data_IF_479048205243
#
_entry.id   IF_479048205243
#
_cell.length_a   1.000
_cell.length_b   1.000
_cell.length_c   1.000
_cell.angle_alpha   90.00
_cell.angle_beta   90.00
_cell.angle_gamma   90.00
#
_symmetry.space_group_name_H-M   'P 1'
#
loop_
_entity.id
_entity.type
_entity.pdbx_description
1 polymer ?
#
# COMPACT_ATOMS: atom_id res chain seq x y z
N UNK A 1 20.87 12.02 3.96
CA UNK A 1 20.52 13.19 2.01
C UNK A 1 19.19 12.67 1.47
N UNK A 2 18.70 11.58 1.38
CA UNK A 2 17.16 11.29 1.27
C UNK A 2 16.33 11.96 2.03
N UNK A 3 16.48 11.84 3.34
CA UNK A 3 15.18 12.59 4.12
C UNK A 3 15.28 13.82 3.96
N UNK A 4 15.52 14.60 3.66
CA UNK A 4 15.16 15.60 3.01
C UNK A 4 14.68 16.54 2.19
N UNK A 5 14.78 15.14 1.06
CA UNK A 5 14.02 15.97 -0.29
C UNK A 5 12.49 15.85 -0.35
N UNK A 6 12.16 16.68 -0.55
CA UNK A 6 10.74 16.97 -0.76
C UNK A 6 9.78 16.60 -1.98
N UNK A 7 8.67 16.06 -1.77
CA UNK A 7 8.04 15.28 -2.53
C UNK A 7 7.53 16.02 -3.74
N UNK A 8 7.22 15.06 -4.71
CA UNK A 8 7.54 15.86 -6.37
C UNK A 8 6.40 15.86 -6.38
N UNK A 9 5.06 15.79 -5.95
CA UNK A 9 3.68 16.05 -6.26
C UNK A 9 2.93 16.49 -5.58
N UNK A 10 1.41 16.74 -6.07
CA UNK A 10 0.56 17.80 -4.96
C UNK A 10 -0.31 16.71 -4.16
N UNK A 11 -0.28 15.29 -4.83
CA UNK A 11 -1.43 14.55 -4.43
C UNK A 11 -0.67 13.63 -3.44
N UNK A 12 -0.25 14.19 -2.39
CA UNK A 12 0.62 13.14 -1.12
C UNK A 12 -0.87 12.64 0.14
N UNK A 13 -0.55 11.40 0.13
CA UNK A 13 -1.28 10.08 0.82
C UNK A 13 -2.95 10.00 -0.28
N UNK A 14 -2.75 10.33 -1.58
CA UNK A 14 -3.74 10.19 -2.54
C UNK A 14 -3.94 8.56 -2.54
N UNK A 15 -3.00 8.03 -2.27
CA UNK A 15 -2.86 6.13 -2.45
C UNK A 15 -4.09 5.58 -1.04
N UNK A 16 -3.78 6.62 -0.13
CA UNK A 16 -3.74 6.02 0.83
C UNK A 16 -5.54 6.04 1.67
N UNK A 17 -5.95 6.89 1.09
CA UNK A 17 -7.81 7.27 0.52
C UNK A 17 -8.68 6.38 0.55
N UNK A 18 -9.59 6.42 1.78
CA UNK A 18 -10.88 5.25 1.54
C UNK A 18 -10.16 3.66 1.79
N UNK A 19 -9.34 3.28 2.52
CA UNK A 19 -8.49 2.38 2.44
C UNK A 19 -9.70 0.69 3.35
N UNK A 20 -10.41 1.58 4.14
CA UNK A 20 -10.95 -0.01 5.38
C UNK A 20 -12.22 -0.33 5.15
N UNK A 21 -13.48 0.66 3.94
CA UNK A 21 -14.45 -0.21 3.48
C UNK A 21 -14.19 -0.52 1.81
N UNK A 22 -13.62 -0.38 1.61
CA UNK A 22 -13.19 -0.38 -0.10
C UNK A 22 -12.22 -1.11 -0.70
N UNK A 23 -12.64 -2.56 -0.98
CA UNK A 23 -11.79 -2.86 -1.85
C UNK A 23 -11.01 -1.89 -3.39
N UNK A 24 -12.01 -1.41 -4.10
CA UNK A 24 -11.93 -0.83 -5.04
C UNK A 24 -10.42 0.37 -4.92
N UNK A 25 -9.85 0.45 -6.06
CA UNK A 25 -8.91 1.01 -6.27
C UNK A 25 -9.53 2.68 -6.61
N UNK A 26 -8.70 3.70 -5.97
CA UNK A 26 -8.85 5.10 -6.27
C UNK A 26 -8.66 5.13 -7.69
N UNK A 27 -9.59 6.15 -8.42
CA UNK A 27 -9.10 6.88 -9.59
C UNK A 27 -8.07 7.38 -9.85
N UNK A 28 -7.51 7.86 -11.26
CA UNK A 28 -6.63 8.69 -11.01
C UNK A 28 -6.56 10.09 -10.81
N UNK A 29 -5.83 10.73 -9.74
CA UNK A 29 -5.84 11.79 -9.00
C UNK A 29 -6.13 13.22 -10.36
N UNK A 30 -5.42 13.15 -11.46
CA UNK A 30 -5.86 13.86 -12.67
C UNK A 30 -5.61 13.28 -14.06
N UNK A 31 -5.96 13.49 -15.20
CA UNK A 31 -6.12 12.58 -16.41
C UNK A 31 -4.14 12.60 -16.95
N UNK A 32 -3.47 13.22 -16.50
CA UNK A 32 -1.57 13.09 -16.71
C UNK A 32 -1.12 12.05 -15.99
N UNK A 33 -2.63 11.51 -15.21
CA UNK A 33 -1.61 10.14 -14.29
C UNK A 33 -2.04 8.76 -14.76
N UNK A 34 -1.15 7.90 -14.81
CA UNK A 34 -1.52 6.89 -15.44
C UNK A 34 -1.70 5.37 -14.09
N UNK A 35 -2.96 4.78 -13.67
CA UNK A 35 -3.05 4.19 -13.05
C UNK A 35 -2.38 2.56 -13.49
N UNK A 36 -2.02 1.67 -12.47
CA UNK A 36 -1.59 0.67 -12.53
C UNK A 36 -2.22 -0.25 -10.87
N UNK A 37 -2.83 -0.96 -11.42
CA UNK A 37 -3.55 -1.82 -10.09
C UNK A 37 -3.74 -3.23 -10.52
N UNK A 38 -3.50 -3.63 -9.57
CA UNK A 38 -3.85 -5.66 -9.72
C UNK A 38 -4.17 -6.16 -7.95
N UNK A 39 -5.08 -6.79 -8.18
CA UNK A 39 -5.87 -7.86 -6.53
C UNK A 39 -5.68 -9.23 -7.16
N UNK A 40 -5.30 -10.10 -6.18
CA UNK A 40 -4.97 -11.25 -6.26
C UNK A 40 -5.82 -12.02 -4.74
N UNK A 41 -6.50 -13.11 -5.17
CA UNK A 41 -6.67 -13.71 -3.54
C UNK A 41 -5.20 -14.91 -3.57
N UNK A 42 -4.87 -14.48 -2.03
CA UNK A 42 -3.43 -15.17 -2.15
C UNK A 42 -4.24 -16.80 -1.71
N UNK A 43 -5.22 -16.81 -0.61
CA UNK A 43 -5.77 -18.37 -0.14
C UNK A 43 -6.62 -17.61 0.77
N UNK A 44 -6.86 -18.21 2.22
CA UNK A 44 -7.26 -18.33 3.13
C UNK A 44 -6.82 -18.48 4.61
N UNK A 45 -7.25 -17.77 5.75
CA UNK A 45 -7.09 -17.92 6.78
C UNK A 45 -5.91 -17.20 7.49
N UNK A 46 -6.09 -16.54 8.83
CA UNK A 46 -5.32 -16.04 9.62
C UNK A 46 -3.77 -15.98 9.57
N UNK A 47 -3.64 -17.43 9.66
CA UNK A 47 -2.01 -17.73 9.34
C UNK A 47 -1.60 -17.13 8.45
N UNK A 48 -2.20 -16.75 6.89
CA UNK A 48 -1.39 -16.99 5.77
C UNK A 48 -1.57 -15.44 5.59
N UNK A 49 -2.56 -14.83 6.50
CA UNK A 49 -2.60 -13.09 6.61
C UNK A 49 -1.22 -12.58 7.11
N UNK A 50 -1.04 -13.96 8.01
CA UNK A 50 0.33 -13.34 8.84
C UNK A 50 1.65 -13.48 7.87
N UNK A 51 2.13 -14.38 7.69
CA UNK A 51 2.59 -14.97 6.32
C UNK A 51 2.94 -13.70 5.32
N UNK A 52 1.79 -13.76 4.89
CA UNK A 52 2.18 -12.51 3.57
C UNK A 52 2.29 -10.90 4.24
N UNK A 53 2.04 -10.33 5.37
CA UNK A 53 2.22 -9.43 5.88
C UNK A 53 3.46 -9.05 6.41
N UNK A 54 4.17 -10.22 6.74
CA UNK A 54 5.26 -10.50 7.17
C UNK A 54 6.53 -9.87 6.11
N UNK A 55 6.12 -11.01 4.94
CA UNK A 55 6.46 -10.80 3.68
C UNK A 55 6.65 -9.32 2.59
N UNK A 56 5.23 -8.82 2.97
CA UNK A 56 5.33 -7.29 2.83
C UNK A 56 6.04 -6.36 3.60
N UNK A 57 6.34 -6.75 4.76
CA UNK A 57 6.84 -5.32 5.68
C UNK A 57 8.34 -5.42 5.83
N UNK A 58 8.79 -6.65 5.24
CA UNK A 58 10.39 -6.90 4.72
C UNK A 58 10.58 -6.45 3.28
N UNK A 59 9.72 -6.59 3.05
CA UNK A 59 9.52 -6.48 1.15
C UNK A 59 10.52 -7.41 0.13
N UNK A 60 10.30 -8.55 1.03
CA UNK A 60 10.83 -9.78 0.65
C UNK A 60 10.51 -10.29 -0.93
N UNK A 61 8.53 -9.55 -1.28
CA UNK A 61 8.34 -10.00 -2.75
C UNK A 61 9.13 -9.07 -3.44
N UNK A 62 9.37 -8.15 -3.08
CA UNK A 62 10.22 -7.04 -4.63
C UNK A 62 11.84 -7.49 -4.48
N UNK A 63 12.45 -8.02 -3.21
CA UNK A 63 13.96 -7.92 -3.15
C UNK A 63 13.88 -10.16 -4.19
N UNK A 64 12.98 -10.47 -4.15
CA UNK A 64 12.85 -11.67 -4.86
C UNK A 64 12.60 -11.86 -6.34
N UNK A 65 12.08 -10.63 -7.17
CA UNK A 65 12.53 -10.27 -8.46
C UNK A 65 14.09 -10.47 -9.14
N UNK A 66 14.97 -10.14 -8.02
CA UNK A 66 16.71 -9.96 -8.59
C UNK A 66 16.71 -8.79 -9.57
N UNK A 67 15.87 -7.89 -9.84
CA UNK A 67 16.06 -6.97 -10.86
C UNK A 67 15.79 -5.58 -9.95
N UNK A 68 15.16 -5.41 -8.95
CA UNK A 68 14.96 -4.63 -8.25
C UNK A 68 15.30 -4.74 -6.53
N UNK A 69 15.80 -4.02 -6.29
CA UNK A 69 16.26 -4.45 -4.30
C UNK A 69 15.56 -3.14 -3.93
N UNK A 70 15.10 -3.18 -2.46
CA UNK A 70 14.63 -2.29 -1.81
C UNK A 70 15.40 -2.27 -0.50
N UNK A 71 15.67 -0.76 0.02
CA UNK A 71 17.03 0.00 0.79
C UNK A 71 16.40 0.86 1.84
N UNK A 72 15.88 0.37 2.88
CA UNK A 72 15.04 1.50 3.90
C UNK A 72 16.82 2.17 4.90
N UNK A 73 17.22 2.94 5.11
CA UNK A 73 18.03 3.55 5.81
C UNK A 73 18.36 3.11 7.20
N UNK A 74 18.85 2.82 8.01
CA UNK A 74 18.36 2.31 9.38
C UNK A 74 18.79 3.70 10.15
N UNK A 75 18.08 3.84 10.82
CA UNK A 75 18.45 5.06 11.62
C UNK A 75 18.98 4.44 13.31
N UNK A 76 18.67 3.28 13.70
CA UNK A 76 19.62 2.51 14.91
C UNK A 76 20.29 2.10 14.86
N UNK A 77 21.42 2.19 15.96
CA UNK A 77 22.43 1.55 15.77
C UNK A 77 22.42 0.05 16.80
N UNK A 78 21.18 -0.69 16.61
CA UNK A 78 20.63 -1.64 17.20
C UNK A 78 21.43 -3.13 16.62
N UNK A 79 22.10 -3.62 16.86
CA UNK A 79 22.29 -4.61 16.22
C UNK A 79 21.96 -5.96 15.76
N UNK A 80 20.57 -5.93 15.84
CA UNK A 80 20.21 -7.21 15.52
C UNK A 80 18.71 -6.88 14.78
N UNK A 81 17.96 -6.72 14.44
CA UNK A 81 17.03 -6.30 13.41
C UNK A 81 16.81 -5.61 12.41
N UNK A 82 15.85 -6.63 11.53
CA UNK A 82 15.58 -5.89 10.39
C UNK A 82 15.02 -4.64 10.02
N UNK A 83 14.79 -3.50 9.45
CA UNK A 83 14.89 -2.60 9.51
C UNK A 83 13.30 -2.50 9.14
N UNK A 84 12.41 -2.13 10.08
CA UNK A 84 10.93 -1.72 9.81
C UNK A 84 10.55 -0.86 9.24
N UNK A 85 9.51 -0.85 8.08
CA UNK A 85 9.27 0.62 7.23
C UNK A 85 8.39 1.45 8.59
N UNK A 86 8.58 2.33 8.59
CA UNK A 86 8.28 3.55 9.83
C UNK A 86 7.40 4.59 8.83
N UNK A 87 6.34 5.01 9.29
CA UNK A 87 5.67 6.63 8.26
C UNK A 87 6.84 7.64 8.59
N UNK A 88 6.73 8.03 7.48
CA UNK A 88 7.89 9.41 6.99
C UNK A 88 9.10 8.76 6.75
N UNK A 89 9.49 7.67 7.28
CA UNK A 89 11.15 7.13 6.91
C UNK A 89 11.31 7.37 5.19
N UNK A 90 12.75 7.50 5.07
CA UNK A 90 13.23 7.33 3.38
C UNK A 90 13.39 5.74 2.97
N UNK A 91 13.35 5.38 1.46
CA UNK A 91 13.03 4.45 1.36
C UNK A 91 13.59 5.02 -0.12
N UNK A 92 14.73 3.59 -0.11
CA UNK A 92 15.29 3.12 -1.84
C UNK A 92 14.97 2.72 -2.53
N UNK A 93 14.42 2.56 -4.21
CA UNK A 93 14.46 0.94 -4.82
C UNK A 93 15.94 1.43 -5.47
N UNK A 94 16.56 0.22 -5.90
CA UNK A 94 17.48 0.18 -6.88
C UNK A 94 16.92 -0.79 -7.85
N UNK A 95 16.62 -0.69 -9.23
CA UNK A 95 16.10 -0.92 -10.22
C UNK A 95 17.58 -1.54 -11.24
N UNK A 96 17.69 -2.68 -11.90
CA UNK A 96 18.73 -3.22 -12.80
C UNK A 96 17.53 -2.57 -14.23
N UNK A 97 18.49 -1.67 -14.93
CA UNK A 97 17.89 -1.20 -16.13
C UNK A 97 18.62 -2.15 -17.56
N UNK A 98 18.03 -2.85 -17.85
CA UNK A 98 18.41 -3.92 -19.27
C UNK A 98 19.31 -4.26 -18.57
N UNK A 99 19.98 -5.31 -17.04
CA UNK A 99 20.54 -5.66 -16.74
C UNK A 99 22.38 -5.32 -16.82
N UNK A 100 22.28 -3.45 -17.59
CA UNK A 100 23.54 -2.85 -17.59
C UNK A 100 23.80 -2.15 -16.56
N UNK A 101 22.43 -0.74 -16.03
CA UNK A 101 23.28 -0.12 -15.22
C UNK A 101 21.52 -0.35 -14.25
N UNK A 102 22.46 0.42 -12.76
CA UNK A 102 21.43 0.04 -11.95
C UNK A 102 20.53 2.20 -11.51
N UNK A 103 19.91 2.04 -11.06
CA UNK A 103 19.10 3.54 -10.87
C UNK A 103 18.45 2.88 -10.02
N UNK A 104 18.90 4.37 -9.31
CA UNK A 104 18.20 5.08 -7.56
C UNK A 104 17.23 5.38 -7.51
N UNK A 105 16.26 5.37 -6.92
CA UNK A 105 14.93 5.69 -7.30
C UNK A 105 14.77 6.02 -5.69
N UNK A 106 14.49 7.25 -5.10
CA UNK A 106 14.54 7.83 -3.47
C UNK A 106 12.97 7.89 -3.63
N UNK A 107 12.59 7.37 -2.27
CA UNK A 107 11.42 7.50 -2.27
C UNK A 107 10.79 7.81 -0.90
N UNK A 108 9.52 8.06 0.07
CA UNK A 108 9.25 8.53 1.48
C UNK A 108 8.60 7.43 1.58
N UNK A 109 8.26 6.72 2.64
CA UNK A 109 6.82 6.04 3.24
C UNK A 109 5.97 6.96 3.82
N UNK A 110 4.62 6.99 3.51
CA UNK A 110 3.55 7.93 3.79
C UNK A 110 2.77 6.75 4.48
N UNK A 111 2.62 5.87 4.43
CA UNK A 111 1.63 5.01 5.16
C UNK A 111 2.29 3.40 5.49
N UNK A 112 2.81 3.10 6.74
CA UNK A 112 3.58 1.90 7.48
C UNK A 112 2.13 1.71 8.42
N UNK A 113 1.07 0.23 7.99
CA UNK A 113 0.21 0.05 9.11
C UNK A 113 0.29 -1.72 9.01
N UNK A 114 0.49 -2.13 10.46
CA UNK A 114 0.38 -3.66 10.24
C UNK A 114 -0.78 -4.21 11.30
N UNK A 115 -1.84 -4.62 10.77
CA UNK A 115 -2.60 -4.93 12.12
C UNK A 115 -2.39 -6.53 12.27
N UNK A 116 -1.69 -6.58 13.60
CA UNK A 116 -1.53 -7.95 13.99
C UNK A 116 -2.64 -8.95 15.11
N UNK A 117 -3.28 -8.08 15.54
CA UNK A 117 -4.60 -9.02 16.23
C UNK A 117 -6.17 -8.65 16.24
N UNK A 118 -6.91 -9.53 16.07
CA UNK A 118 -8.22 -9.05 16.68
C UNK A 118 -8.83 -8.84 17.81
N UNK A 119 -8.21 -7.84 18.18
CA UNK A 119 -8.49 -7.09 19.54
C UNK A 119 -9.72 -6.47 18.95
N UNK A 120 -10.80 -6.93 19.20
CA UNK A 120 -12.22 -6.35 19.58
C UNK A 120 -11.97 -4.86 20.70
N UNK A 121 -11.25 -3.99 20.12
CA UNK A 121 -11.17 -2.35 20.61
C UNK A 121 -12.28 -1.94 20.17
N UNK A 122 -13.77 -1.75 21.42
CA UNK A 122 -14.87 -0.75 21.30
C UNK A 122 -14.01 0.10 21.64
N UNK A 123 -14.20 0.91 20.33
CA UNK A 123 -13.55 2.34 20.45
C UNK A 123 -14.94 3.27 20.54
N UNK A 124 -14.80 3.13 22.27
CA UNK A 124 -16.02 4.25 22.76
C UNK A 124 -15.73 5.44 22.17
N UNK A 125 -16.61 5.78 20.99
CA UNK A 125 -16.43 7.23 20.84
C UNK A 125 -16.90 8.10 21.47
N UNK A 126 -16.32 8.91 22.69
CA UNK A 126 -16.90 10.20 23.70
C UNK A 126 -17.50 11.04 22.76
N UNK A 127 -18.70 10.90 22.19
CA UNK A 127 -19.13 11.95 22.08
C UNK A 127 -19.34 12.95 22.97
N UNK A 128 -18.90 14.17 23.35
CA UNK A 128 -18.98 15.12 23.67
C UNK A 128 -20.82 15.47 23.16
N UNK A 129 -22.11 15.73 23.98
CA UNK A 129 -22.94 16.65 23.38
C UNK A 129 -23.13 17.43 23.66
N UNK A 130 -22.90 18.41 23.28
CA UNK A 130 -23.71 20.09 23.47
C UNK A 130 -24.74 20.12 23.24
N UNK A 131 -25.65 20.30 23.82
CA UNK A 131 -26.87 20.56 24.19
C UNK A 131 -27.08 21.99 23.29
N UNK A 132 -28.16 21.15 22.31
CA UNK A 132 -28.77 22.98 21.64
C UNK A 132 -30.45 22.31 21.53
N UNK A 133 -31.33 22.70 22.34
CA UNK A 133 -32.92 22.80 21.89
C UNK A 133 -33.31 23.43 21.03
N UNK A 134 -34.00 22.76 20.16
CA UNK A 134 -35.38 23.56 19.52
C UNK A 134 -36.26 22.23 18.88
N UNK A 135 -37.43 22.48 19.28
CA UNK A 135 -38.57 21.40 18.69
C UNK A 135 -39.14 21.98 17.82
N UNK A 136 -39.46 21.18 16.40
CA UNK A 136 -40.42 21.35 15.92
C UNK A 136 -41.04 20.20 14.92
N UNK A 137 -42.28 19.61 14.97
CA UNK A 137 -42.84 18.42 14.61
C UNK A 137 -43.05 18.20 12.59
N UNK A 138 -42.59 17.23 11.90
CA UNK A 138 -43.89 16.99 11.03
C UNK A 138 -43.32 15.35 11.03
N UNK A 139 -44.67 14.70 10.49
CA UNK A 139 -44.65 13.07 10.19
C UNK A 139 -44.69 13.00 8.17
N UNK A 140 -43.33 12.29 8.11
CA UNK A 140 -43.57 11.33 6.89
C UNK A 140 -42.73 10.33 7.27
N UNK A 141 -43.73 9.32 7.29
CA UNK A 141 -43.60 7.61 7.02
C UNK A 141 -42.71 7.53 5.72
N UNK A 142 -41.57 7.25 5.63
CA UNK A 142 -40.98 6.67 4.32
C UNK A 142 -40.30 4.92 4.85
N UNK A 143 -40.89 4.11 4.21
CA UNK A 143 -40.24 2.75 4.95
C UNK A 143 -39.58 2.32 3.54
N UNK A 144 -38.12 3.09 4.00
CA UNK A 144 -36.87 2.11 3.94
C UNK A 144 -36.47 1.12 4.11
N UNK A 145 -36.86 -0.04 3.79
CA UNK A 145 -36.02 -1.06 3.70
C UNK A 145 -34.53 -1.08 3.65
N UNK A 146 -33.74 -0.23 4.75
CA UNK A 146 -32.30 -0.59 5.10
C UNK A 146 -32.08 -2.18 5.26
N UNK A 147 -31.52 -2.81 4.38
CA UNK A 147 -30.75 -3.68 4.32
C UNK A 147 -29.57 -3.51 4.89
N UNK A 148 -29.12 -3.78 6.31
CA UNK A 148 -28.42 -3.58 7.59
C UNK A 148 -27.16 -4.25 7.13
N UNK A 149 -26.47 -3.79 6.28
CA UNK A 149 -24.86 -4.13 5.82
C UNK A 149 -23.94 -4.16 6.97
N UNK A 150 -23.99 -5.64 7.46
CA UNK A 150 -22.93 -6.11 8.54
C UNK A 150 -21.46 -5.14 8.06
N UNK A 151 -21.12 -4.21 9.01
CA UNK A 151 -19.70 -3.75 8.85
C UNK A 151 -18.47 -4.77 8.65
N UNK A 152 -17.88 -4.76 7.28
CA UNK A 152 -17.47 -5.63 6.82
C UNK A 152 -15.73 -5.57 7.94
N UNK A 153 -15.80 -6.63 8.60
CA UNK A 153 -14.43 -6.77 9.67
C UNK A 153 -13.02 -6.59 8.95
N UNK A 154 -12.70 -6.40 8.73
CA UNK A 154 -10.90 -6.57 7.95
C UNK A 154 -9.73 -6.35 8.98
N UNK A 155 -8.49 -7.30 8.70
CA UNK A 155 -7.47 -6.89 9.03
C UNK A 155 -6.27 -6.35 8.29
N UNK A 156 -6.04 -5.32 7.78
CA UNK A 156 -5.12 -4.73 6.59
C UNK A 156 -3.70 -4.13 7.19
N UNK A 157 -2.91 -5.15 6.76
CA UNK A 157 -1.27 -4.56 7.12
C UNK A 157 -0.95 -3.70 5.20
N UNK A 158 -0.55 -2.51 5.38
CA UNK A 158 -0.09 -1.43 4.37
C UNK A 158 0.82 -1.09 4.08
N UNK A 159 1.76 -0.75 3.42
CA UNK A 159 3.03 0.37 3.17
C UNK A 159 2.21 0.80 1.46
N UNK A 160 2.35 2.10 1.90
CA UNK A 160 2.73 3.23 0.78
C UNK A 160 3.70 3.97 0.55
N UNK A 161 4.57 4.65 -0.37
CA UNK A 161 5.26 5.54 -0.32
C UNK A 161 5.27 6.28 -1.83
N UNK A 162 5.47 7.43 -1.68
CA UNK A 162 5.40 8.35 -2.34
C UNK A 162 7.11 8.56 -3.06
N UNK A 163 7.25 9.42 -4.37
CA UNK A 163 8.03 9.46 -4.75
C UNK A 163 8.88 10.72 -4.45
N UNK A 164 9.58 11.22 -4.59
CA UNK A 164 10.65 12.24 -4.19
C UNK A 164 11.66 12.69 -5.33
N UNK A 165 11.88 14.44 -5.09
CA UNK A 165 13.01 14.98 -5.83
C UNK A 165 13.69 14.00 -6.56
N UNK A 166 14.03 13.76 -7.58
CA UNK A 166 15.35 12.53 -8.18
C UNK A 166 14.82 11.81 -8.61
N UNK A 167 13.45 11.67 -8.24
CA UNK A 167 12.77 10.05 -9.12
C UNK A 167 12.57 10.49 -10.24
N UNK A 168 12.78 9.22 -11.19
CA UNK A 168 12.24 9.75 -12.92
C UNK A 168 10.76 9.72 -12.74
N UNK A 169 9.99 9.06 -12.13
CA UNK A 169 8.52 9.37 -12.07
C UNK A 169 8.01 10.07 -10.84
N UNK A 170 6.61 10.87 -10.97
CA UNK A 170 6.15 11.11 -10.02
C UNK A 170 5.12 10.71 -9.68
N UNK A 171 4.40 9.94 -8.27
CA UNK A 171 3.58 9.42 -8.12
C UNK A 171 3.45 8.82 -6.63
N UNK A 172 2.68 7.82 -6.58
CA UNK A 172 2.45 6.81 -5.32
C UNK A 172 2.23 5.40 -5.77
N UNK A 173 2.48 4.52 -4.68
CA UNK A 173 2.32 3.06 -4.72
C UNK A 173 2.18 2.81 -3.36
N UNK A 174 1.19 2.10 -3.29
CA UNK A 174 0.58 1.10 -2.25
C UNK A 174 0.35 -0.10 -2.24
N UNK A 175 0.74 -0.95 -1.62
CA UNK A 175 0.87 -2.89 -1.39
C UNK A 175 0.14 -2.95 -0.14
N UNK A 176 -0.60 -3.66 -0.46
CA UNK A 176 -1.79 -4.04 0.42
C UNK A 176 -2.01 -5.75 1.33
N UNK A 177 -2.15 -6.20 2.39
CA UNK A 177 -2.41 -7.42 2.48
C UNK A 177 -3.84 -7.16 3.00
N UNK A 178 -4.95 -7.72 2.63
CA UNK A 178 -6.22 -7.78 3.47
C UNK A 178 -7.11 -8.64 3.40
N UNK A 179 -7.14 -9.49 4.91
CA UNK A 179 -8.04 -10.17 5.67
C UNK A 179 -9.40 -10.12 5.72
N UNK A 180 -10.22 -10.70 4.97
CA UNK A 180 -11.92 -10.25 4.94
C UNK A 180 -11.74 -11.48 6.25
N UNK A 181 -12.70 -11.21 7.01
CA UNK A 181 -12.58 -11.93 8.73
C UNK A 181 -14.11 -12.99 7.96
N UNK A 182 -15.09 -11.92 7.09
CA UNK A 182 -16.14 -12.95 7.08
C UNK A 182 -15.99 -14.03 6.28
N UNK A 183 -15.43 -13.90 4.69
CA UNK A 183 -15.22 -15.11 4.26
C UNK A 183 -13.59 -15.54 4.32
N UNK A 184 -13.08 -15.24 5.30
CA UNK A 184 -11.56 -15.59 5.36
C UNK A 184 -10.64 -15.95 4.18
N UNK A 185 -10.98 -14.72 3.34
CA UNK A 185 -10.00 -14.80 2.12
C UNK A 185 -9.22 -13.80 2.98
N UNK A 186 -7.80 -13.71 2.26
CA UNK A 186 -6.49 -13.15 2.26
C UNK A 186 -6.26 -12.68 0.64
N UNK A 187 -6.10 -11.41 0.52
CA UNK A 187 -6.32 -11.19 -1.02
C UNK A 187 -4.84 -9.90 -0.87
N UNK A 188 -3.87 -9.91 -2.13
CA UNK A 188 -2.98 -8.95 -2.11
C UNK A 188 -3.22 -7.91 -3.18
N UNK A 189 -3.37 -6.80 -2.76
CA UNK A 189 -3.70 -5.52 -3.41
C UNK A 189 -3.06 -4.58 -3.63
N UNK A 190 -2.63 -4.44 -5.14
CA UNK A 190 -1.25 -3.38 -5.30
C UNK A 190 -2.02 -2.14 -6.56
N UNK A 191 -1.24 -1.40 -5.95
CA UNK A 191 -2.23 0.39 -6.47
C UNK A 191 -1.06 1.13 -7.12
N UNK A 192 -0.46 2.07 -7.91
CA UNK A 192 0.00 3.04 -7.90
C UNK A 192 -0.53 4.02 -9.46
N UNK A 193 -0.43 4.86 -9.08
CA UNK A 193 -0.42 6.30 -10.11
C UNK A 193 1.31 6.93 -10.66
N UNK A 194 1.37 7.01 -11.55
CA UNK A 194 2.70 7.73 -11.48
C UNK A 194 2.45 9.03 -13.04
N UNK A 195 3.71 9.52 -13.32
CA UNK A 195 3.42 10.21 -14.57
C UNK A 195 5.10 10.62 -14.54
N UNK A 196 5.93 11.13 -15.72
CA UNK A 196 7.43 11.49 -15.78
C UNK A 196 7.45 12.73 -15.28
N UNK A 197 8.30 12.71 -14.22
CA UNK A 197 8.90 13.59 -13.65
C UNK A 197 9.93 15.09 -14.54
N UNK A 198 10.26 14.58 -15.62
CA UNK A 198 11.43 15.23 -16.09
C UNK A 198 11.40 15.07 -17.46
N UNK A 199 12.19 15.47 -18.08
CA UNK A 199 12.57 15.29 -19.87
C UNK A 199 13.15 13.66 -19.59
N UNK A 200 13.86 12.95 -19.13
CA UNK A 200 14.29 11.76 -18.96
C UNK A 200 13.34 10.60 -18.79
N UNK A 201 12.61 11.05 -17.56
CA UNK A 201 11.39 10.38 -17.68
C UNK A 201 10.26 10.16 -18.42
N UNK A 202 10.19 11.18 -19.31
CA UNK A 202 9.59 11.00 -20.73
C UNK A 202 9.87 10.22 -22.12
N UNK A 203 11.73 10.58 -22.06
CA UNK A 203 12.47 9.70 -23.21
C UNK A 203 12.42 8.06 -22.60
N UNK A 204 12.34 7.74 -21.12
CA UNK A 204 12.38 6.76 -20.35
C UNK A 204 10.92 6.08 -20.82
N UNK A 205 10.10 6.57 -20.94
CA UNK A 205 8.63 5.93 -20.63
C UNK A 205 8.34 5.12 -21.18
N UNK A 206 8.39 5.06 -22.33
CA UNK A 206 8.03 3.51 -22.98
C UNK A 206 8.60 1.75 -22.15
N UNK A 207 9.87 2.19 -21.59
CA UNK A 207 10.48 1.41 -21.32
C UNK A 207 9.94 0.81 -19.76
N UNK A 208 10.09 2.43 -18.80
CA UNK A 208 9.56 2.30 -17.80
C UNK A 208 7.68 1.87 -17.62
N UNK A 209 7.08 1.80 -18.42
CA UNK A 209 5.52 1.22 -19.22
C UNK A 209 5.60 0.01 -18.81
N UNK A 210 6.57 -0.74 -19.97
CA UNK A 210 6.46 -1.96 -20.11
C UNK A 210 7.05 -2.75 -18.69
N UNK A 211 8.34 -2.37 -18.07
CA UNK A 211 8.03 -2.46 -16.58
C UNK A 211 7.15 -2.38 -15.54
N UNK A 212 6.74 -1.30 -15.11
CA UNK A 212 5.35 -1.06 -14.32
C UNK A 212 4.39 -2.07 -15.38
N UNK A 213 4.36 -2.95 -16.19
CA UNK A 213 2.95 -3.41 -16.57
C UNK A 213 3.52 -4.91 -16.16
N UNK A 214 4.60 -5.43 -16.24
CA UNK A 214 5.37 -6.37 -15.71
C UNK A 214 5.43 -6.66 -14.24
N UNK A 215 5.98 -5.43 -13.07
CA UNK A 215 5.73 -5.45 -12.05
C UNK A 215 5.33 -6.39 -11.18
N UNK A 216 4.04 -5.57 -11.15
CA UNK A 216 2.64 -6.30 -10.08
C UNK A 216 2.35 -7.44 -10.07
N UNK A 217 2.96 -7.84 -11.77
CA UNK A 217 2.45 -9.63 -12.06
C UNK A 217 3.72 -10.20 -11.24
N UNK A 218 4.82 -9.55 -11.54
CA UNK A 218 6.36 -10.64 -10.84
C UNK A 218 5.98 -10.38 -9.25
N UNK A 219 5.69 -9.14 -8.55
CA UNK A 219 5.11 -9.30 -7.32
C UNK A 219 4.48 -10.01 -6.46
N UNK A 220 2.73 -10.42 -7.50
CA UNK A 220 2.01 -11.58 -6.92
C UNK A 220 2.90 -12.62 -7.44
N UNK A 221 3.23 -12.99 -8.24
CA UNK A 221 4.25 -14.13 -8.25
C UNK A 221 5.22 -14.98 -7.39
N UNK A 222 5.64 -13.70 -6.68
CA UNK A 222 7.12 -13.88 -5.76
C UNK A 222 6.14 -13.82 -4.37
N UNK A 223 5.23 -13.11 -3.97
CA UNK A 223 4.57 -13.25 -3.17
C UNK A 223 3.98 -14.80 -2.96
N UNK A 224 3.44 -15.06 -3.59
CA UNK A 224 2.53 -16.86 -4.09
C UNK A 224 4.17 -17.34 -3.77
N UNK A 225 4.66 -18.11 -3.97
CA UNK A 225 6.18 -18.73 -4.24
C UNK A 225 6.64 -18.25 -2.78
N UNK A 226 6.99 -17.17 -1.98
CA UNK A 226 7.06 -17.19 -0.87
C UNK A 226 6.67 -17.45 0.35
N UNK A 227 5.49 -17.69 0.12
CA UNK A 227 4.22 -18.14 0.83
C UNK A 227 4.17 -19.75 0.81
N UNK A 228 4.35 -20.36 -0.29
CA UNK A 228 4.58 -21.76 -0.54
C UNK A 228 5.77 -21.99 0.42
N UNK A 229 6.94 -21.57 -0.26
CA UNK A 229 8.17 -22.11 1.04
C UNK A 229 8.59 -22.16 2.32
N UNK A 230 7.64 -20.73 2.76
CA UNK A 230 7.16 -20.57 4.59
C UNK A 230 6.17 -21.99 5.02
N UNK A 231 5.50 -22.17 4.20
CA UNK A 231 4.33 -23.29 4.77
C UNK A 231 4.91 -24.55 4.50
N UNK A 232 5.77 -24.71 3.29
CA UNK A 232 6.32 -26.02 3.55
C UNK A 232 7.59 -26.10 4.60
N UNK A 233 7.96 -25.02 5.61
CA UNK A 233 8.97 -24.90 6.58
C UNK A 233 10.37 -25.03 5.58
N UNK A 234 10.86 -24.56 4.58
CA UNK A 234 11.87 -23.95 3.67
C UNK A 234 12.11 -22.49 4.26
#
# INVERSE_FOLDING_TARGET
MIETRAVNHEYLGYSCQNTDNNIDFPPAPSSSYRINCLSITLGKGIKLYKIASTILQEFKMTNALGWIEVHIPSHTTSTSSKPIPINHSSLCTLANVFGIAWVLNPCRIISARFDTTTNTSTSTTTTTTAHTTSTTTSHIKSKHTATESTPKQRLISQISFTTVKGHLLTGEERFRIIYDINNDNVIFDMYSFSKPSNVLGWIALPYVRYVQGTFFREQAGAMRRLIERKEEGL
#
